data_IF_146041307112
#
_entry.id   IF_146041307112
#
_cell.length_a   1.000
_cell.length_b   1.000
_cell.length_c   1.000
_cell.angle_alpha   90.00
_cell.angle_beta   90.00
_cell.angle_gamma   90.00
#
_symmetry.space_group_name_H-M   'P 1'
#
loop_
_entity.id
_entity.type
_entity.pdbx_description
1 polymer ?
#
# COMPACT_ATOMS: atom_id res chain seq x y z
N UNK A 1 -20.38 -6.45 -17.93
CA UNK A 1 -20.33 -5.80 -16.21
C UNK A 1 -19.34 -6.36 -15.47
N UNK A 2 -17.82 -5.99 -16.66
CA UNK A 2 -16.36 -6.65 -16.58
C UNK A 2 -16.07 -6.06 -15.09
N UNK A 3 -15.10 -7.07 -14.29
CA UNK A 3 -14.61 -6.96 -12.91
C UNK A 3 -13.88 -5.87 -13.14
N UNK A 4 -13.77 -4.90 -12.41
CA UNK A 4 -12.84 -3.73 -12.52
C UNK A 4 -11.92 -3.70 -10.98
N UNK A 5 -10.80 -4.68 -11.52
CA UNK A 5 -9.75 -4.90 -10.90
C UNK A 5 -8.72 -3.94 -10.65
N UNK A 6 -8.74 -2.50 -10.63
CA UNK A 6 -8.26 -1.54 -11.08
C UNK A 6 -6.97 -1.01 -10.46
N UNK A 7 -6.31 -1.29 -8.87
CA UNK A 7 -5.18 -0.57 -8.55
C UNK A 7 -5.51 0.87 -8.70
N UNK A 8 -6.50 1.25 -8.47
CA UNK A 8 -6.16 3.19 -8.22
C UNK A 8 -6.00 2.84 -6.40
N UNK A 9 -4.27 2.52 -6.27
CA UNK A 9 -4.04 3.36 -4.73
C UNK A 9 -3.98 4.68 -4.76
N UNK A 10 -5.23 5.36 -4.63
CA UNK A 10 -5.52 6.70 -3.51
C UNK A 10 -4.71 6.08 -2.10
N UNK A 11 -3.92 5.85 -2.31
CA UNK A 11 -2.99 6.13 -0.49
C UNK A 11 -3.55 7.86 -0.46
N UNK A 12 -4.72 7.92 0.09
CA UNK A 12 -5.46 9.27 0.97
C UNK A 12 -4.10 8.76 2.28
N UNK A 13 -3.04 9.41 2.42
CA UNK A 13 -2.83 10.66 3.51
C UNK A 13 -4.01 11.60 3.32
N UNK A 14 -5.05 11.39 4.86
CA UNK A 14 -5.56 11.92 4.97
C UNK A 14 -4.72 13.47 5.20
N UNK A 15 -4.57 14.72 4.68
CA UNK A 15 -4.99 15.84 5.07
C UNK A 15 -6.21 15.77 5.61
N UNK A 16 -6.36 15.42 6.35
CA UNK A 16 -7.43 16.16 7.71
C UNK A 16 -7.06 17.24 7.63
N UNK A 17 -7.86 18.33 7.80
CA UNK A 17 -7.80 19.59 7.92
C UNK A 17 -7.31 19.94 9.24
N UNK A 18 -5.91 21.14 8.70
CA UNK A 18 -5.46 21.29 10.38
C UNK A 18 -5.95 21.89 11.34
N UNK A 19 -6.90 21.10 12.35
CA UNK A 19 -7.43 21.33 13.71
C UNK A 19 -6.08 21.53 14.38
N UNK A 20 -6.30 22.43 14.82
CA UNK A 20 -4.80 22.83 15.86
C UNK A 20 -4.11 21.56 17.22
N UNK A 21 -3.27 21.19 16.47
CA UNK A 21 -2.81 19.97 17.14
C UNK A 21 -2.35 20.80 19.09
N UNK A 22 -2.34 20.02 19.75
CA UNK A 22 -1.75 20.29 20.74
C UNK A 22 -0.20 19.90 20.48
N UNK A 23 0.78 20.80 20.79
CA UNK A 23 2.38 20.61 20.55
C UNK A 23 2.90 19.67 20.64
N UNK A 24 3.17 19.04 19.37
CA UNK A 24 4.54 18.04 19.51
C UNK A 24 5.32 18.29 20.73
N UNK A 25 5.91 17.61 22.11
CA UNK A 25 6.87 17.66 22.73
C UNK A 25 7.99 17.84 21.71
N UNK A 26 8.58 18.89 22.46
CA UNK A 26 9.67 19.76 21.97
C UNK A 26 10.68 18.47 22.13
N UNK A 27 11.94 18.33 20.79
CA UNK A 27 12.56 17.76 20.34
C UNK A 27 14.03 17.32 21.46
N UNK A 28 14.28 16.03 21.59
CA UNK A 28 15.02 16.13 22.44
C UNK A 28 15.05 16.50 23.98
N UNK A 29 13.95 16.90 24.58
CA UNK A 29 13.07 16.89 26.12
C UNK A 29 13.31 15.89 27.02
N UNK A 30 13.54 14.60 26.54
CA UNK A 30 13.71 13.67 27.37
C UNK A 30 15.06 13.35 27.32
N UNK A 31 16.45 14.01 26.56
CA UNK A 31 17.80 13.50 26.65
C UNK A 31 18.34 13.96 27.51
N UNK A 32 18.12 13.54 28.52
CA UNK A 32 18.82 13.53 30.02
C UNK A 32 19.53 12.89 30.75
N UNK A 33 21.42 13.03 30.91
CA UNK A 33 22.15 11.96 31.38
C UNK A 33 22.97 11.50 30.60
N UNK A 34 24.31 10.86 30.54
CA UNK A 34 24.97 9.60 30.58
C UNK A 34 25.62 9.83 28.88
N UNK A 35 24.92 8.55 28.13
CA UNK A 35 25.23 8.73 26.84
C UNK A 35 24.54 9.05 25.83
N UNK A 36 23.75 10.17 25.84
CA UNK A 36 22.54 10.38 25.19
C UNK A 36 22.83 11.67 24.75
N UNK A 37 22.77 12.03 23.22
CA UNK A 37 22.98 12.63 22.54
C UNK A 37 21.98 13.73 21.78
N UNK A 38 21.74 14.97 21.95
CA UNK A 38 20.73 15.66 21.54
C UNK A 38 21.35 15.79 20.15
N UNK A 39 21.34 14.63 18.49
CA UNK A 39 21.75 15.46 17.12
C UNK A 39 20.81 15.39 16.30
N UNK A 40 21.41 16.15 15.18
CA UNK A 40 20.65 16.65 14.14
C UNK A 40 20.26 15.26 13.44
N UNK A 41 19.03 14.97 12.44
CA UNK A 41 18.96 13.77 11.44
C UNK A 41 19.30 14.44 10.18
N UNK A 42 20.56 14.20 9.71
CA UNK A 42 21.31 14.43 8.27
C UNK A 42 20.10 13.69 7.37
N UNK A 43 19.02 12.79 7.68
CA UNK A 43 18.67 12.27 6.23
C UNK A 43 17.16 12.92 6.22
N UNK A 44 16.98 14.13 6.71
CA UNK A 44 16.01 15.03 6.56
C UNK A 44 16.55 16.00 6.56
N UNK A 45 17.11 16.99 6.70
CA UNK A 45 18.44 18.07 6.65
C UNK A 45 19.61 18.29 6.93
N UNK A 46 20.35 18.71 6.14
CA UNK A 46 21.96 18.61 6.31
C UNK A 46 22.01 19.88 7.93
N UNK A 47 22.17 19.68 9.18
CA UNK A 47 22.25 20.25 10.36
C UNK A 47 23.29 19.55 11.10
N UNK A 48 23.99 20.61 11.77
CA UNK A 48 25.02 20.13 12.36
C UNK A 48 24.56 19.46 13.98
N UNK A 49 24.88 18.65 14.70
CA UNK A 49 24.89 18.41 15.79
C UNK A 49 24.65 19.49 16.97
N UNK A 50 25.89 20.61 16.87
CA UNK A 50 25.86 21.54 17.63
C UNK A 50 24.50 22.30 17.56
N UNK A 51 23.89 22.72 16.48
CA UNK A 51 22.55 22.89 16.21
C UNK A 51 21.40 22.52 17.18
N UNK A 52 21.44 21.28 17.52
CA UNK A 52 20.26 20.93 18.16
C UNK A 52 20.45 20.80 19.61
N UNK A 53 21.85 21.12 19.97
CA UNK A 53 22.18 21.24 21.21
C UNK A 53 20.96 22.56 21.97
N UNK A 54 20.22 23.43 20.98
CA UNK A 54 19.72 24.43 21.81
C UNK A 54 18.11 23.91 22.29
N UNK A 55 17.70 22.84 21.88
CA UNK A 55 17.08 21.95 22.13
C UNK A 55 16.45 21.20 23.57
N UNK A 56 17.78 20.87 24.18
CA UNK A 56 18.30 20.80 25.61
C UNK A 56 17.68 21.65 26.29
N UNK A 57 17.21 22.87 26.12
CA UNK A 57 17.36 23.69 27.19
C UNK A 57 16.20 24.98 26.65
N UNK A 58 15.71 24.54 25.56
CA UNK A 58 14.17 25.44 24.65
C UNK A 58 12.80 24.79 25.50
N UNK A 59 12.46 26.05 26.20
CA UNK A 59 10.93 25.45 26.61
C UNK A 59 10.16 26.26 25.23
N UNK A 60 10.36 26.77 24.35
CA UNK A 60 9.58 27.45 23.08
C UNK A 60 9.33 26.71 22.30
N UNK A 61 7.97 25.88 21.87
CA UNK A 61 7.56 25.46 20.92
C UNK A 61 7.79 25.90 19.31
N UNK A 62 8.64 27.31 19.38
CA UNK A 62 9.14 27.93 17.87
C UNK A 62 10.65 27.90 17.92
N UNK A 63 11.44 27.15 18.45
CA UNK A 63 12.65 27.24 18.87
C UNK A 63 12.99 26.63 17.86
N UNK A 64 13.67 26.90 16.48
CA UNK A 64 14.32 26.43 15.53
C UNK A 64 15.37 25.61 16.28
N UNK A 65 16.07 24.89 15.43
CA UNK A 65 15.23 23.12 15.13
C UNK A 65 14.70 22.55 15.81
N UNK A 66 14.50 22.88 16.87
CA UNK A 66 13.71 21.89 17.82
C UNK A 66 12.03 21.91 17.57
N UNK A 67 11.73 22.84 16.86
CA UNK A 67 10.27 23.23 16.31
C UNK A 67 9.62 22.19 15.41
N UNK A 68 10.69 21.41 14.37
CA UNK A 68 10.81 20.64 13.41
C UNK A 68 10.83 19.36 14.02
N UNK A 69 9.58 18.48 13.55
CA UNK A 69 9.89 17.12 13.85
C UNK A 69 10.40 16.17 13.34
N UNK A 70 10.91 15.45 13.97
CA UNK A 70 12.45 14.87 13.89
C UNK A 70 13.78 15.04 13.35
N UNK A 71 13.76 16.69 13.13
CA UNK A 71 14.82 17.08 12.39
C UNK A 71 16.04 17.30 13.87
N UNK A 72 15.35 17.30 14.77
CA UNK A 72 16.63 16.57 16.14
C UNK A 72 15.87 16.13 17.25
N UNK A 73 16.59 14.61 17.60
CA UNK A 73 16.74 13.75 18.17
C UNK A 73 17.25 13.31 19.45
N UNK A 74 16.83 12.59 20.53
CA UNK A 74 17.91 12.04 21.05
C UNK A 74 18.45 10.54 21.08
N UNK A 75 19.86 11.01 20.56
CA UNK A 75 20.38 9.44 20.21
C UNK A 75 21.28 8.66 21.90
N UNK A 76 20.78 7.60 21.55
CA UNK A 76 21.94 7.11 22.21
C UNK A 76 23.43 6.70 22.00
N UNK A 77 24.32 6.92 22.24
CA UNK A 77 25.33 6.82 21.67
C UNK A 77 26.16 5.04 21.87
N UNK A 78 25.29 4.40 22.91
CA UNK A 78 25.66 3.21 22.53
C UNK A 78 25.29 2.51 21.23
N UNK A 79 24.24 3.18 20.55
CA UNK A 79 23.19 2.34 19.88
C UNK A 79 23.71 3.00 17.97
N UNK A 80 23.51 2.38 17.19
CA UNK A 80 23.79 2.81 15.73
C UNK A 80 22.72 3.60 16.03
N UNK A 81 23.42 5.04 15.09
CA UNK A 81 22.65 6.12 14.74
C UNK A 81 21.60 6.30 13.53
N UNK A 82 20.77 5.30 13.95
CA UNK A 82 19.48 5.40 13.56
C UNK A 82 18.48 6.02 14.58
N UNK A 83 17.15 7.17 14.23
CA UNK A 83 16.09 7.42 14.77
C UNK A 83 15.32 6.25 15.53
N UNK A 84 15.44 6.08 16.10
CA UNK A 84 14.32 4.60 16.74
C UNK A 84 12.81 5.05 15.79
N UNK A 85 12.48 3.48 15.86
CA UNK A 85 10.94 3.81 15.71
C UNK A 85 10.51 3.55 16.65
N UNK A 86 8.80 3.40 16.17
CA UNK A 86 7.59 3.62 17.37
C UNK A 86 8.05 1.61 17.79
N UNK A 87 8.15 1.81 19.03
CA UNK A 87 8.14 0.19 19.57
C UNK A 87 7.47 -0.88 20.19
N UNK A 88 7.06 -1.56 19.03
CA UNK A 88 6.21 -2.50 19.94
C UNK A 88 6.09 -3.04 22.14
N UNK A 89 7.80 -2.65 21.90
CA UNK A 89 7.38 -2.92 23.35
C UNK A 89 7.55 -4.89 23.64
N UNK A 90 7.41 -5.63 22.41
CA UNK A 90 7.40 -6.84 22.43
C UNK A 90 9.16 -7.43 22.67
N UNK A 91 9.91 -8.52 22.91
CA UNK A 91 10.90 -8.66 22.81
C UNK A 91 11.12 -9.46 21.27
N UNK A 92 12.36 -8.92 21.23
CA UNK A 92 13.07 -9.53 19.64
C UNK A 92 12.77 -11.58 19.86
N UNK A 93 12.61 -11.91 18.83
CA UNK A 93 12.67 -13.63 18.48
C UNK A 93 13.86 -13.68 18.12
N UNK A 94 13.97 -15.41 17.67
CA UNK A 94 14.49 -15.83 17.56
C UNK A 94 15.04 -16.08 16.24
N UNK A 95 14.05 -16.69 15.68
CA UNK A 95 13.76 -17.16 14.57
C UNK A 95 13.88 -16.03 13.39
N UNK A 96 13.89 -16.35 12.14
CA UNK A 96 14.54 -15.07 11.23
C UNK A 96 13.51 -15.07 10.51
N UNK A 97 12.96 -13.40 9.90
CA UNK A 97 11.79 -13.49 8.95
C UNK A 97 11.24 -14.31 7.61
N UNK A 98 12.52 -14.96 7.21
CA UNK A 98 12.87 -15.36 5.65
C UNK A 98 12.38 -16.71 5.86
N UNK A 99 12.69 -17.12 7.13
CA UNK A 99 12.65 -18.54 7.55
C UNK A 99 11.43 -18.98 7.67
N UNK A 100 10.30 -18.01 8.19
CA UNK A 100 8.81 -18.06 8.52
C UNK A 100 8.18 -18.24 7.19
N UNK A 101 8.70 -16.98 6.50
CA UNK A 101 7.84 -17.41 4.85
C UNK A 101 8.98 -17.19 3.82
N UNK A 102 8.95 -18.16 3.28
CA UNK A 102 9.89 -19.06 2.56
C UNK A 102 10.16 -18.82 1.15
N UNK A 103 10.95 -18.80 0.35
CA UNK A 103 10.29 -18.75 -1.30
C UNK A 103 9.56 -19.43 -2.15
N UNK A 104 9.61 -20.27 -1.59
CA UNK A 104 8.27 -21.51 -1.51
C UNK A 104 7.15 -20.95 -1.11
N UNK A 105 6.49 -20.06 -0.40
CA UNK A 105 5.54 -19.53 -0.07
C UNK A 105 5.38 -18.27 -1.05
N UNK A 106 6.34 -17.77 -0.86
CA UNK A 106 6.20 -16.39 -1.98
C UNK A 106 5.87 -17.09 -3.48
N UNK A 107 6.54 -17.83 -4.21
CA UNK A 107 5.76 -18.13 -5.19
C UNK A 107 4.57 -19.22 -5.36
N UNK A 108 3.94 -19.52 -4.02
CA UNK A 108 2.61 -20.08 -4.14
C UNK A 108 1.84 -18.71 -4.04
N UNK A 109 2.12 -18.10 -3.26
CA UNK A 109 1.22 -16.68 -2.91
C UNK A 109 1.08 -15.83 -4.41
N UNK A 110 2.07 -15.63 -5.23
CA UNK A 110 2.23 -14.77 -6.07
C UNK A 110 3.16 -15.36 -7.64
N UNK A 111 2.81 -16.38 -7.89
CA UNK A 111 3.29 -17.21 -9.05
C UNK A 111 3.96 -16.65 -10.18
N UNK A 112 2.62 -15.67 -10.54
CA UNK A 112 3.66 -14.16 -11.72
C UNK A 112 4.04 -13.23 -11.35
N UNK A 113 4.78 -13.48 -10.11
CA UNK A 113 4.84 -11.99 -9.61
C UNK A 113 6.31 -11.53 -10.65
N UNK A 114 6.69 -10.47 -10.93
CA UNK A 114 6.94 -9.73 -11.81
C UNK A 114 8.56 -8.96 -11.42
N UNK A 115 9.70 -9.00 -11.78
CA UNK A 115 10.61 -7.81 -11.81
C UNK A 115 9.53 -6.38 -11.08
N UNK A 116 10.02 -5.45 -10.22
CA UNK A 116 11.37 -5.82 -9.14
C UNK A 116 10.67 -6.87 -7.93
N UNK A 117 9.92 -7.06 -8.21
CA UNK A 117 9.27 -8.23 -6.80
C UNK A 117 9.88 -9.68 -7.05
N UNK A 118 10.77 -9.20 -5.92
CA UNK A 118 11.60 -10.82 -6.19
C UNK A 118 11.67 -11.58 -4.61
N UNK A 119 11.76 -12.51 -4.54
CA UNK A 119 11.97 -13.39 -2.56
C UNK A 119 13.07 -12.70 -2.26
N UNK A 120 14.47 -12.69 -3.04
CA UNK A 120 15.73 -12.21 -2.51
C UNK A 120 15.51 -10.76 -2.01
N UNK A 121 14.98 -10.00 -3.28
CA UNK A 121 14.91 -8.51 -2.82
C UNK A 121 13.91 -8.57 -1.37
N UNK A 122 13.33 -8.88 -1.32
CA UNK A 122 12.23 -8.81 -0.17
C UNK A 122 13.25 -9.30 1.41
N UNK A 123 13.75 -10.23 1.32
CA UNK A 123 14.81 -10.64 2.19
C UNK A 123 15.67 -9.66 3.16
N UNK A 124 16.45 -9.34 1.96
CA UNK A 124 17.33 -8.70 1.90
C UNK A 124 17.47 -7.04 1.98
N UNK A 125 16.27 -6.67 1.58
CA UNK A 125 15.35 -5.49 2.46
C UNK A 125 14.81 -5.39 4.21
N UNK A 126 14.51 -6.41 4.69
CA UNK A 126 14.55 -6.95 5.75
C UNK A 126 15.71 -7.24 6.62
N UNK A 127 16.28 -8.10 5.66
CA UNK A 127 18.07 -7.66 7.23
C UNK A 127 18.95 -6.21 7.23
N UNK A 128 18.35 -5.88 5.91
CA UNK A 128 18.74 -4.59 5.87
C UNK A 128 18.18 -3.20 6.95
N UNK A 129 17.00 -4.05 7.20
CA UNK A 129 16.38 -2.60 8.12
C UNK A 129 16.66 -3.30 9.35
N UNK A 130 16.30 -4.16 9.73
CA UNK A 130 16.21 -4.94 11.02
C UNK A 130 17.60 -5.01 11.41
N UNK A 131 18.74 -5.13 10.64
CA UNK A 131 20.19 -4.60 11.00
C UNK A 131 20.44 -2.80 11.77
N UNK A 132 19.28 -1.96 11.13
CA UNK A 132 19.30 -0.75 11.60
C UNK A 132 18.30 -0.33 12.97
N UNK A 133 17.51 -0.95 13.01
CA UNK A 133 17.21 -0.50 14.08
C UNK A 133 16.71 -1.23 14.73
N UNK A 134 16.74 -1.50 16.38
CA UNK A 134 16.20 -2.35 17.75
C UNK A 134 14.73 -2.81 16.97
N UNK A 135 13.89 -1.96 16.81
CA UNK A 135 12.23 -2.90 16.62
C UNK A 135 12.89 -3.65 15.12
N UNK A 136 12.19 -4.72 15.28
CA UNK A 136 12.74 -5.74 13.81
C UNK A 136 11.07 -5.74 12.90
N UNK A 137 10.69 -5.42 11.66
CA UNK A 137 9.80 -6.23 11.03
C UNK A 137 9.99 -7.68 11.01
N UNK A 138 8.66 -7.82 11.02
CA UNK A 138 8.50 -9.50 11.24
C UNK A 138 9.36 -10.69 12.24
N UNK A 139 9.72 -9.61 13.25
CA UNK A 139 10.99 -9.93 14.06
C UNK A 139 10.62 -9.89 15.39
N UNK A 140 9.35 -9.94 16.14
CA UNK A 140 8.84 -9.40 17.29
C UNK A 140 8.33 -9.99 18.21
N UNK A 141 8.02 -10.45 19.04
CA UNK A 141 7.26 -11.98 19.77
C UNK A 141 7.10 -12.66 19.48
N UNK A 142 6.19 -13.51 19.99
CA UNK A 142 5.99 -14.87 19.14
C UNK A 142 6.06 -15.38 18.22
N UNK A 143 5.89 -16.69 17.63
CA UNK A 143 6.18 -16.85 16.45
C UNK A 143 4.29 -16.80 15.94
N UNK A 144 3.40 -16.72 16.48
CA UNK A 144 2.26 -16.77 16.30
C UNK A 144 1.92 -15.31 15.82
N UNK A 145 2.55 -13.90 16.68
CA UNK A 145 2.46 -12.91 16.18
C UNK A 145 3.22 -12.49 15.09
N UNK A 146 4.56 -13.09 14.51
CA UNK A 146 5.13 -13.48 13.80
C UNK A 146 4.50 -13.43 12.36
N UNK A 147 4.10 -14.39 12.70
CA UNK A 147 2.98 -15.06 11.50
C UNK A 147 1.67 -14.30 11.02
N UNK A 148 0.78 -13.89 11.62
CA UNK A 148 0.20 -12.87 11.51
C UNK A 148 0.83 -11.61 11.21
N UNK A 149 1.48 -10.86 11.60
CA UNK A 149 2.36 -10.08 11.02
C UNK A 149 2.10 -9.84 9.36
N UNK A 150 3.66 -11.50 8.90
CA UNK A 150 3.20 -11.39 7.86
C UNK A 150 2.02 -11.53 6.91
N UNK A 151 1.05 -12.66 7.25
CA UNK A 151 -0.17 -12.48 6.60
C UNK A 151 -0.81 -10.82 6.41
N UNK A 152 -0.81 -10.36 7.45
CA UNK A 152 -1.46 -8.87 7.06
C UNK A 152 -0.45 -8.48 6.01
N UNK A 153 0.73 -8.30 5.94
CA UNK A 153 1.14 -7.06 5.47
C UNK A 153 1.22 -7.80 3.99
N UNK A 154 1.66 -9.17 4.09
CA UNK A 154 1.26 -10.04 2.59
C UNK A 154 -0.02 -9.83 1.91
N UNK A 155 -1.53 -9.86 2.49
CA UNK A 155 -2.50 -10.05 2.29
C UNK A 155 -2.85 -8.38 1.98
N UNK A 156 -2.54 -7.10 2.35
CA UNK A 156 -2.28 -5.90 1.98
C UNK A 156 -1.88 -5.43 0.85
N UNK A 157 -0.59 -5.99 0.63
CA UNK A 157 0.76 -5.89 -0.40
C UNK A 157 0.45 -6.46 -1.66
N UNK A 158 -0.07 -7.68 -1.76
CA UNK A 158 -1.03 -8.57 -2.93
C UNK A 158 -2.17 -7.76 -3.58
N UNK A 159 -2.81 -7.13 -2.92
CA UNK A 159 -3.93 -6.48 -2.83
C UNK A 159 -3.05 -5.20 -3.68
N UNK A 160 -2.62 -4.22 -3.17
CA UNK A 160 -2.10 -2.89 -3.45
C UNK A 160 -1.12 -3.05 -4.94
N UNK A 161 -0.24 -3.99 -5.60
CA UNK A 161 0.65 -4.51 -6.54
C UNK A 161 0.01 -5.61 -7.56
N UNK A 162 -1.52 -5.63 -7.35
CA UNK A 162 -2.12 -6.92 -8.09
C UNK A 162 -1.29 -8.29 -8.02
N UNK A 163 -0.83 -8.89 -6.91
CA UNK A 163 0.13 -9.68 -6.75
C UNK A 163 1.27 -9.89 -7.28
N UNK A 164 1.96 -8.38 -7.25
CA UNK A 164 3.10 -8.44 -7.47
C UNK A 164 3.42 -8.49 -8.92
N UNK A 165 2.24 -8.04 -9.72
CA UNK A 165 2.47 -7.56 -11.16
C UNK A 165 2.21 -6.03 -11.70
N UNK A 166 2.02 -5.66 -10.57
CA UNK A 166 2.35 -3.85 -10.74
C UNK A 166 2.63 -3.47 -10.52
N UNK A 167 3.81 -2.93 -11.05
CA UNK A 167 5.54 -2.03 -10.39
C UNK A 167 4.65 -0.35 -10.33
N UNK A 168 3.66 -0.30 -10.86
CA UNK A 168 3.31 0.84 -11.14
C UNK A 168 1.94 1.34 -11.49
N UNK A 169 0.84 2.34 -10.83
CA UNK A 169 -0.19 2.71 -11.16
C UNK A 169 -0.48 2.49 -12.50
N UNK A 170 -1.95 2.11 -12.94
CA UNK A 170 -2.18 1.60 -14.24
C UNK A 170 -2.69 3.32 -15.05
N UNK A 171 -3.25 4.10 -14.76
CA UNK A 171 -3.74 5.59 -15.05
C UNK A 171 -2.26 5.98 -15.41
N UNK A 172 -1.32 6.49 -14.70
CA UNK A 172 -0.41 7.03 -14.85
C UNK A 172 0.88 6.33 -15.84
N UNK A 173 0.58 5.17 -15.76
CA UNK A 173 2.11 4.17 -15.95
C UNK A 173 1.75 2.98 -15.70
N UNK A 174 0.82 2.68 -16.58
CA UNK A 174 0.71 0.93 -17.00
C UNK A 174 1.18 -0.10 -18.46
N UNK A 175 2.29 1.05 -19.07
CA UNK A 175 2.74 0.68 -19.84
C UNK A 175 4.11 1.48 -20.21
N UNK A 176 5.40 1.31 -20.08
CA UNK A 176 6.03 2.33 -20.28
C UNK A 176 6.64 1.56 -21.64
N UNK A 177 7.57 3.04 -22.03
CA UNK A 177 8.34 3.06 -23.10
C UNK A 177 9.96 3.12 -22.81
N UNK A 178 10.76 1.99 -23.07
CA UNK A 178 12.17 2.53 -22.83
C UNK A 178 12.66 3.03 -23.88
N UNK A 179 13.63 3.94 -24.12
CA UNK A 179 14.49 4.72 -25.23
C UNK A 179 15.84 5.28 -24.24
N UNK A 180 16.82 4.76 -25.06
CA UNK A 180 17.82 5.57 -24.69
C UNK A 180 18.58 5.27 -23.60
N UNK A 181 18.20 4.35 -22.54
CA UNK A 181 17.97 3.72 -21.36
C UNK A 181 17.08 4.65 -20.21
N UNK A 182 16.05 5.49 -20.50
CA UNK A 182 15.12 5.84 -19.65
C UNK A 182 13.81 5.10 -20.09
N UNK A 183 13.20 5.03 -18.99
CA UNK A 183 12.01 4.76 -18.66
C UNK A 183 10.65 6.23 -19.42
N UNK A 184 9.82 5.59 -19.69
CA UNK A 184 8.77 7.02 -19.96
C UNK A 184 7.13 6.14 -19.98
N UNK A 185 6.13 7.61 -19.15
CA UNK A 185 5.08 6.70 -18.98
C UNK A 185 4.04 7.61 -19.53
N UNK A 186 2.84 7.01 -20.39
CA UNK A 186 1.72 7.59 -20.86
C UNK A 186 0.77 7.93 -19.87
N UNK A 187 0.88 8.83 -19.36
CA UNK A 187 -0.63 9.19 -18.20
C UNK A 187 -2.03 9.36 -18.99
N UNK A 188 -2.61 8.84 -18.51
CA UNK A 188 -4.29 8.80 -18.91
C UNK A 188 -5.37 8.85 -17.83
N UNK A 189 -6.34 9.53 -18.70
CA UNK A 189 -7.76 9.77 -18.06
C UNK A 189 -8.09 8.24 -17.86
N UNK A 190 -9.34 8.72 -16.89
CA UNK A 190 -10.04 7.05 -17.00
C UNK A 190 -10.72 6.68 -18.59
N UNK A 191 -11.86 7.94 -18.39
CA UNK A 191 -12.24 7.51 -19.91
C UNK A 191 -11.72 7.20 -21.34
N UNK A 192 -10.33 7.49 -21.30
CA UNK A 192 -9.20 7.35 -22.54
C UNK A 192 -8.77 6.21 -22.39
N UNK A 193 -8.69 5.12 -21.29
CA UNK A 193 -7.41 3.68 -20.83
C UNK A 193 -8.17 2.64 -20.91
N UNK A 194 -8.05 2.20 -22.20
CA UNK A 194 -8.49 0.86 -22.35
C UNK A 194 -7.93 0.27 -21.46
N UNK A 195 -8.89 -0.69 -20.43
CA UNK A 195 -8.48 -1.49 -19.46
C UNK A 195 -7.86 -3.18 -19.50
N UNK A 196 -8.79 -3.11 -20.81
CA UNK A 196 -8.09 -4.61 -21.87
C UNK A 196 -6.61 -4.57 -22.01
N UNK A 197 -6.51 -3.61 -22.51
CA UNK A 197 -4.89 -3.74 -23.02
C UNK A 197 -4.28 -2.59 -22.60
N UNK A 198 -4.71 -2.18 -21.19
CA UNK A 198 -3.66 -1.10 -20.02
C UNK A 198 -3.26 -0.18 -21.26
N UNK A 199 -3.56 0.15 -22.27
CA UNK A 199 -3.16 1.37 -22.40
C UNK A 199 -4.03 2.52 -23.19
N UNK A 200 -3.21 4.03 -23.01
CA UNK A 200 -3.58 4.90 -23.37
C UNK A 200 -3.67 5.64 -24.75
N UNK A 201 -4.93 5.68 -24.96
CA UNK A 201 -5.26 6.34 -26.33
C UNK A 201 -4.42 7.62 -26.57
N UNK A 202 -5.13 8.91 -25.60
CA UNK A 202 -4.92 9.69 -25.64
C UNK A 202 -4.15 10.31 -24.14
N UNK A 203 -2.96 10.80 -24.19
CA UNK A 203 -2.61 10.85 -22.72
C UNK A 203 -2.81 12.30 -22.43
N UNK A 204 -2.82 12.85 -21.36
CA UNK A 204 -2.98 13.75 -20.37
C UNK A 204 -2.07 14.71 -20.59
N UNK A 205 -0.16 14.55 -21.02
CA UNK A 205 0.31 15.22 -21.34
C UNK A 205 0.59 15.90 -22.63
N UNK A 206 -0.30 15.10 -23.42
CA UNK A 206 -0.61 15.55 -24.96
C UNK A 206 -0.97 16.90 -24.77
N UNK A 207 -0.79 17.34 -26.41
CA UNK A 207 -0.76 18.88 -27.10
C UNK A 207 -0.94 20.33 -25.60
N UNK A 208 0.41 19.95 -24.48
CA UNK A 208 0.26 21.39 -23.53
C UNK A 208 -0.54 20.77 -22.84
N UNK A 209 -0.70 19.75 -22.75
CA UNK A 209 -1.53 19.13 -21.06
C UNK A 209 -0.70 18.59 -20.11
N UNK A 210 -0.61 18.92 -19.01
CA UNK A 210 0.16 18.24 -18.00
C UNK A 210 -0.44 17.33 -17.03
N UNK A 211 0.73 16.51 -16.06
CA UNK A 211 0.17 15.32 -15.03
C UNK A 211 0.77 16.38 -13.71
N UNK A 212 -0.34 16.50 -12.68
CA UNK A 212 -0.12 17.16 -11.67
C UNK A 212 -0.39 16.12 -9.97
N UNK A 213 -1.21 14.78 -10.86
CA UNK A 213 -1.54 14.26 -9.55
C UNK A 213 -0.52 14.19 -8.30
N UNK A 214 -0.81 13.56 -7.38
CA UNK A 214 0.20 13.11 -5.98
C UNK A 214 1.21 14.53 -5.98
N UNK A 215 1.41 16.01 -6.28
CA UNK A 215 1.61 16.65 -6.10
C UNK A 215 1.01 17.65 -5.04
N UNK A 216 1.50 17.69 -3.60
CA UNK A 216 1.53 18.32 -2.72
C UNK A 216 2.25 19.29 -2.60
N UNK A 217 2.02 20.87 -3.64
CA UNK A 217 2.83 21.99 -4.03
C UNK A 217 3.38 22.65 -2.19
N UNK A 218 2.51 22.36 -1.32
CA UNK A 218 2.48 23.38 0.21
C UNK A 218 3.70 22.41 0.90
N UNK A 219 4.08 21.05 0.11
CA UNK A 219 5.03 20.30 0.91
C UNK A 219 6.14 20.26 0.26
N UNK A 220 7.00 20.92 1.15
CA UNK A 220 8.27 20.75 0.30
C UNK A 220 9.66 20.81 1.15
N UNK A 221 10.63 20.42 0.54
CA UNK A 221 11.75 19.95 1.79
C UNK A 221 11.91 20.47 3.10
N UNK A 222 11.70 20.05 4.07
CA UNK A 222 12.45 18.29 4.51
C UNK A 222 11.33 17.61 4.57
N UNK A 223 10.18 18.13 4.74
CA UNK A 223 8.55 17.49 4.63
C UNK A 223 8.08 16.65 3.21
N UNK A 224 8.70 17.15 2.12
CA UNK A 224 8.49 16.50 0.80
C UNK A 224 9.11 16.87 -0.36
N UNK A 225 8.97 15.91 -1.46
CA UNK A 225 10.19 16.60 -2.77
C UNK A 225 9.27 17.56 -3.00
N UNK A 226 10.21 18.42 -3.71
CA UNK A 226 9.76 19.55 -5.16
C UNK A 226 8.76 18.72 -5.95
N UNK A 227 7.99 19.12 -6.21
CA UNK A 227 6.77 18.71 -7.31
C UNK A 227 6.06 19.80 -8.37
N UNK A 228 5.90 19.64 -9.22
CA UNK A 228 5.26 19.89 -10.41
C UNK A 228 4.86 19.76 -11.67
N UNK A 229 4.26 20.56 -12.18
CA UNK A 229 3.36 20.23 -13.73
C UNK A 229 4.76 19.29 -14.22
N UNK A 230 4.40 17.61 -14.54
CA UNK A 230 5.12 17.21 -16.25
C UNK A 230 4.67 16.82 -17.20
N UNK A 231 5.31 17.31 -17.79
CA UNK A 231 4.50 17.54 -19.51
C UNK A 231 5.45 16.52 -20.04
N UNK A 232 4.85 16.48 -21.27
CA UNK A 232 5.37 15.92 -22.53
C UNK A 232 6.98 15.60 -23.04
N UNK A 233 7.89 15.25 -23.36
CA UNK A 233 8.81 14.84 -22.57
C UNK A 233 9.63 15.66 -24.70
N UNK A 234 8.84 15.18 -25.58
CA UNK A 234 8.74 15.47 -27.11
C UNK A 234 7.53 15.98 -27.83
N UNK A 235 7.00 17.00 -28.49
CA UNK A 235 6.25 17.45 -28.96
C UNK A 235 5.60 16.13 -30.52
N UNK A 236 7.09 15.86 -30.55
CA UNK A 236 6.94 14.75 -32.09
C UNK A 236 7.75 14.14 -31.78
N UNK A 237 8.00 12.63 -32.21
CA UNK A 237 9.03 11.31 -32.76
C UNK A 237 8.20 10.26 -31.88
N UNK A 238 9.18 9.51 -31.14
CA UNK A 238 9.07 8.34 -30.31
C UNK A 238 8.66 8.66 -29.11
N UNK A 239 9.04 9.96 -28.41
CA UNK A 239 8.51 10.00 -26.91
C UNK A 239 7.42 10.91 -27.22
N UNK A 240 6.61 11.24 -28.56
CA UNK A 240 5.01 12.41 -28.31
C UNK A 240 4.00 11.42 -27.52
N UNK A 241 3.93 12.75 -26.50
CA UNK A 241 2.62 12.29 -25.12
C UNK A 241 3.09 11.38 -24.22
N UNK A 242 4.25 11.21 -24.13
CA UNK A 242 4.90 10.70 -22.96
C UNK A 242 5.10 11.38 -22.35
N UNK A 243 5.91 11.27 -21.06
CA UNK A 243 6.28 11.83 -19.72
C UNK A 243 7.25 10.97 -19.24
N UNK A 244 8.31 11.95 -18.39
CA UNK A 244 9.25 10.72 -17.95
C UNK A 244 8.76 10.83 -15.77
N UNK A 245 8.68 9.97 -15.52
CA UNK A 245 7.99 9.03 -14.58
C UNK A 245 8.62 9.94 -13.34
N UNK A 246 10.33 9.73 -13.43
CA UNK A 246 10.66 10.62 -12.30
C UNK A 246 10.80 12.24 -11.67
N UNK A 247 9.85 12.90 -12.44
CA UNK A 247 8.89 14.15 -11.67
C UNK A 247 7.59 13.99 -11.23
N UNK A 248 7.21 12.57 -11.11
CA UNK A 248 6.14 12.21 -10.41
C UNK A 248 5.51 11.00 -9.57
N UNK A 249 5.12 11.62 -8.38
CA UNK A 249 5.01 10.60 -6.92
C UNK A 249 4.07 10.08 -6.99
N UNK A 250 2.88 8.85 -8.18
CA UNK A 250 2.17 8.50 -8.43
C UNK A 250 2.40 7.00 -7.93
N UNK A 251 1.56 6.46 -7.32
CA UNK A 251 1.64 4.92 -7.07
C UNK A 251 2.74 3.68 -7.53
N UNK A 252 3.96 3.53 -6.76
CA UNK A 252 4.67 2.20 -7.24
C UNK A 252 4.86 1.56 -5.74
N UNK A 253 5.56 0.07 -6.72
CA UNK A 253 6.14 -0.64 -5.48
C UNK A 253 5.07 -1.74 -4.85
N UNK A 254 5.05 -2.28 -3.85
CA UNK A 254 4.68 -3.23 -3.15
C UNK A 254 3.52 -2.52 -2.63
N UNK A 255 3.33 -1.39 -1.97
CA UNK A 255 1.97 -0.66 -1.24
C UNK A 255 1.37 0.64 -1.98
N UNK A 256 1.97 0.80 -3.22
CA UNK A 256 2.21 1.86 -4.37
C UNK A 256 1.70 2.65 -3.35
N UNK A 257 3.11 2.75 -3.36
CA UNK A 257 3.85 4.55 -2.34
C UNK A 257 3.18 5.91 -3.49
N UNK A 258 2.62 6.70 -2.71
CA UNK A 258 1.89 7.63 -3.60
C UNK A 258 2.67 8.94 -2.52
N UNK A 259 2.64 10.07 -3.51
CA UNK A 259 2.62 11.38 -3.13
C UNK A 259 4.08 11.98 -2.15
N UNK A 260 4.55 13.25 -3.17
CA UNK A 260 6.01 13.70 -2.98
C UNK A 260 6.27 13.45 -1.35
N UNK A 261 5.42 14.15 -0.22
CA UNK A 261 5.54 13.69 0.80
C UNK A 261 6.38 12.17 1.34
N UNK A 262 5.68 11.35 0.86
CA UNK A 262 5.87 9.77 1.19
C UNK A 262 7.32 9.34 0.98
N UNK A 263 7.31 9.85 -0.60
CA UNK A 263 8.51 9.63 -1.28
C UNK A 263 9.48 10.01 -0.47
N UNK A 264 9.72 11.60 -0.37
CA UNK A 264 11.01 11.63 0.83
C UNK A 264 11.60 11.08 1.96
N UNK A 265 9.82 11.09 2.62
CA UNK A 265 9.91 10.43 4.05
C UNK A 265 10.40 9.11 3.91
N UNK A 266 10.20 8.31 2.72
CA UNK A 266 10.49 6.71 2.59
C UNK A 266 12.32 6.64 2.22
N UNK A 267 12.48 7.70 1.49
CA UNK A 267 13.77 8.08 1.02
C UNK A 267 14.85 8.37 2.31
N UNK A 268 14.63 8.70 3.49
CA UNK A 268 14.98 9.14 4.63
C UNK A 268 15.33 7.90 5.00
N UNK A 269 14.70 6.58 5.40
CA UNK A 269 14.91 5.57 5.69
C UNK A 269 15.52 4.36 5.08
N UNK A 270 15.38 4.76 3.78
CA UNK A 270 15.80 3.29 3.21
C UNK A 270 17.46 4.13 2.47
N UNK A 271 17.63 5.32 1.88
CA UNK A 271 18.34 5.85 1.14
C UNK A 271 19.13 6.59 2.33
N UNK A 272 18.70 6.83 3.54
CA UNK A 272 19.27 7.80 4.55
C UNK A 272 20.03 9.17 4.13
N UNK A 273 18.96 9.73 3.00
CA UNK A 273 18.81 10.98 2.95
C UNK A 273 17.38 11.17 1.87
N UNK A 274 16.73 12.45 1.70
CA UNK A 274 15.34 12.53 0.87
C UNK A 274 15.39 12.88 -0.73
N UNK A 275 16.80 13.12 -1.27
CA UNK A 275 16.90 13.25 -2.59
C UNK A 275 17.07 11.92 -3.61
N UNK A 276 17.22 10.59 -3.11
CA UNK A 276 17.14 9.60 -3.53
C UNK A 276 15.82 9.24 -4.31
N UNK A 277 14.90 9.12 -3.35
CA UNK A 277 13.46 8.71 -4.02
C UNK A 277 13.14 10.05 -4.90
N UNK A 278 13.09 11.30 -4.35
CA UNK A 278 12.85 12.52 -4.47
C UNK A 278 13.75 12.55 -6.11
N UNK A 279 14.46 12.55 -6.55
CA UNK A 279 15.43 12.81 -7.64
C UNK A 279 14.97 11.41 -8.50
N UNK A 280 14.68 10.41 -8.29
CA UNK A 280 14.43 8.80 -9.00
C UNK A 280 13.30 8.05 -8.32
N UNK A 281 12.14 8.94 -8.25
CA UNK A 281 10.94 7.88 -7.56
C UNK A 281 10.76 6.58 -8.43
N UNK A 282 11.36 6.44 -9.79
CA UNK A 282 10.87 5.31 -10.57
C UNK A 282 11.90 4.12 -10.01
N UNK A 283 12.81 4.27 -9.06
CA UNK A 283 13.59 3.20 -8.35
C UNK A 283 12.88 2.50 -7.45
N UNK A 284 11.62 2.76 -7.37
CA UNK A 284 10.25 2.15 -6.28
C UNK A 284 9.78 0.86 -7.56
N UNK A 285 9.80 1.03 -8.97
CA UNK A 285 8.83 0.34 -9.68
C UNK A 285 10.51 -0.67 -10.80
N UNK A 286 11.65 0.07 -10.43
CA UNK A 286 12.26 -0.95 -10.93
C UNK A 286 13.59 -1.51 -9.83
N UNK A 287 13.59 -1.39 -8.70
CA UNK A 287 14.96 -2.22 -7.70
C UNK A 287 14.00 -2.94 -6.76
N UNK A 288 14.50 -4.18 -6.63
CA UNK A 288 13.84 -4.74 -5.55
C UNK A 288 13.89 -4.07 -4.11
N UNK A 289 14.76 -3.55 -3.87
CA UNK A 289 15.36 -2.69 -2.45
C UNK A 289 14.31 -1.44 -2.01
N UNK A 290 14.33 -0.94 -3.15
CA UNK A 290 12.74 0.05 -3.01
C UNK A 290 11.37 -0.22 -3.36
N UNK A 291 11.54 -1.12 -3.76
CA UNK A 291 9.78 -1.65 -4.66
C UNK A 291 9.31 -2.63 -3.16
N UNK A 292 9.95 -3.00 -2.25
CA UNK A 292 9.90 -3.74 -1.04
C UNK A 292 10.42 -2.55 0.26
N UNK A 293 11.08 -1.88 -0.14
CA UNK A 293 11.58 -1.00 1.19
C UNK A 293 11.14 -0.19 1.14
N UNK A 294 10.31 0.66 0.70
CA UNK A 294 8.72 1.28 0.79
C UNK A 294 7.24 0.81 1.22
N UNK A 295 6.84 -0.51 1.04
CA UNK A 295 6.21 -1.29 1.46
C UNK A 295 6.86 -1.54 3.46
N UNK A 296 7.86 -1.93 3.32
CA UNK A 296 8.27 -2.15 4.73
C UNK A 296 8.52 -0.84 5.62
N UNK A 297 8.63 0.24 4.87
CA UNK A 297 8.72 1.47 5.77
C UNK A 297 7.03 1.87 5.88
N UNK A 298 6.03 1.58 4.82
CA UNK A 298 5.03 2.15 5.23
C UNK A 298 4.29 1.57 6.31
N UNK A 299 4.81 0.20 6.52
CA UNK A 299 4.56 -0.83 7.80
C UNK A 299 4.87 -0.44 9.15
N UNK A 300 6.27 -0.74 9.21
CA UNK A 300 6.53 -0.08 10.06
C UNK A 300 6.86 1.26 10.53
N UNK A 301 7.52 1.90 9.73
CA UNK A 301 7.35 3.58 10.10
C UNK A 301 7.04 4.51 9.82
N UNK A 302 5.53 4.46 9.01
CA UNK A 302 4.42 5.16 8.29
C UNK A 302 3.73 5.64 9.67
N UNK A 303 2.73 6.41 10.21
CA UNK A 303 2.35 6.51 11.25
C UNK A 303 1.07 7.72 10.79
N UNK A 304 -0.29 7.67 10.78
CA UNK A 304 -1.31 8.78 10.95
C UNK A 304 -1.12 9.97 11.94
N UNK A 305 -1.15 10.91 11.67
CA UNK A 305 -1.28 12.35 12.06
C UNK A 305 -1.61 12.37 13.25
N UNK A 306 -0.73 12.49 14.41
CA UNK A 306 -1.42 12.55 15.97
C UNK A 306 -1.41 10.74 16.43
N UNK A 307 -1.55 10.02 15.83
CA UNK A 307 -1.30 8.35 16.40
C UNK A 307 0.24 8.23 16.44
N UNK A 308 0.52 7.01 17.96
CA UNK A 308 2.13 6.49 18.02
C UNK A 308 1.31 5.16 17.78
N UNK A 309 0.81 4.74 16.41
CA UNK A 309 0.74 3.83 15.68
C UNK A 309 1.38 3.46 14.48
N UNK A 310 1.34 2.00 14.14
CA UNK A 310 1.85 1.50 12.52
C UNK A 310 1.24 0.33 12.31
N UNK A 311 0.68 0.14 10.79
CA UNK A 311 0.73 -1.48 10.37
C UNK A 311 1.26 -2.54 11.28
N UNK A 312 2.37 -2.11 11.80
CA UNK A 312 3.24 -3.74 12.51
C UNK A 312 2.46 -3.42 14.00
N UNK A 313 2.54 -2.14 14.22
CA UNK A 313 1.83 -2.15 15.75
C UNK A 313 0.64 -2.55 15.82
N UNK A 314 -0.20 -2.23 14.96
CA UNK A 314 -1.57 -2.69 14.60
C UNK A 314 -1.89 -4.14 14.78
N UNK A 315 -1.05 -4.59 14.37
CA UNK A 315 -0.73 -6.43 13.69
C UNK A 315 -0.51 -7.24 14.76
N UNK A 316 0.42 -6.76 15.56
CA UNK A 316 1.30 -6.69 17.17
C UNK A 316 0.30 -6.91 18.03
N UNK A 317 0.08 -6.12 18.53
CA UNK A 317 -0.04 -5.29 19.79
C UNK A 317 -1.87 -5.60 19.81
N UNK A 318 -2.26 -4.80 18.66
CA UNK A 318 -3.65 -4.91 18.53
C UNK A 318 -4.45 -6.46 17.75
N UNK A 319 -3.51 -7.02 17.16
CA UNK A 319 -4.00 -8.26 16.65
C UNK A 319 -5.03 -7.61 15.57
N UNK A 320 -5.11 -6.68 15.13
CA UNK A 320 -5.91 -5.88 14.15
C UNK A 320 -5.47 -5.72 12.69
N UNK A 321 -6.30 -6.71 11.47
CA UNK A 321 -6.05 -6.79 10.38
C UNK A 321 -6.82 -5.08 10.06
N UNK A 322 -8.08 -5.00 10.52
CA UNK A 322 -8.80 -3.99 10.47
C UNK A 322 -7.58 -2.11 10.67
N UNK A 323 -7.00 -2.53 11.70
CA UNK A 323 -6.21 -1.06 12.48
C UNK A 323 -5.40 -1.05 11.20
N UNK A 324 -4.48 -1.81 10.57
CA UNK A 324 -3.42 -2.05 9.52
C UNK A 324 -4.53 -1.16 8.39
N UNK A 325 -5.78 -1.95 7.73
CA UNK A 325 -6.01 -1.32 6.50
C UNK A 325 -6.71 0.14 6.88
N UNK A 326 -7.05 0.53 8.30
CA UNK A 326 -7.22 1.97 8.55
C UNK A 326 -6.25 3.03 8.29
N UNK A 327 -4.79 2.25 8.64
CA UNK A 327 -3.84 3.29 8.17
C UNK A 327 -3.57 3.41 7.04
N UNK A 328 -3.29 2.47 5.93
CA UNK A 328 -3.18 1.89 4.45
C UNK A 328 -3.98 3.38 3.55
N UNK A 329 -5.32 2.79 3.95
CA UNK A 329 -6.67 3.66 2.86
C UNK A 329 -8.10 3.66 3.75
N UNK A 330 -8.08 4.07 4.99
CA UNK A 330 -9.06 4.00 6.24
C UNK A 330 -10.01 5.53 5.57
N UNK A 331 -9.65 6.24 5.05
CA UNK A 331 -10.10 7.56 4.42
C UNK A 331 -11.37 7.40 3.48
N UNK A 332 -11.13 5.60 2.50
CA UNK A 332 -11.88 5.31 1.18
C UNK A 332 -12.43 3.95 1.43
N UNK A 333 -11.87 3.08 3.23
CA UNK A 333 -12.30 1.89 3.15
C UNK A 333 -12.84 1.39 4.19
N UNK A 334 -13.02 2.34 5.57
CA UNK A 334 -13.39 2.05 6.47
C UNK A 334 -14.11 3.47 7.09
N UNK A 335 -15.77 3.35 6.44
CA UNK A 335 -16.11 2.35 5.85
C UNK A 335 -15.93 2.53 4.08
N UNK A 336 -16.19 1.43 3.36
CA UNK A 336 -16.24 1.76 1.86
C UNK A 336 -17.33 2.44 1.69
N UNK A 337 -17.69 3.65 0.68
CA UNK A 337 -18.78 3.98 0.19
C UNK A 337 -19.66 2.78 -0.27
N UNK A 338 -21.09 2.04 -0.39
CA UNK A 338 -21.32 1.28 -1.12
C UNK A 338 -21.45 1.46 -2.48
N UNK A 339 -21.29 0.63 -3.19
CA UNK A 339 -21.19 0.17 -5.00
C UNK A 339 -20.20 0.87 -5.40
N UNK A 340 -19.27 1.46 -4.70
CA UNK A 340 -17.83 2.18 -4.89
C UNK A 340 -16.93 1.26 -5.73
N UNK A 341 -15.67 1.86 -6.11
CA UNK A 341 -14.59 0.65 -6.23
C UNK A 341 -14.42 0.45 -4.94
N UNK A 342 -13.77 1.02 -4.23
CA UNK A 342 -13.40 0.65 -2.93
C UNK A 342 -13.91 -0.66 -2.43
N UNK A 343 -15.54 -0.54 -2.00
CA UNK A 343 -16.19 -1.33 -1.59
C UNK A 343 -15.92 -2.98 -2.69
N UNK A 344 -15.42 -2.87 -3.77
CA UNK A 344 -14.84 -4.12 -4.39
C UNK A 344 -13.34 -4.27 -3.96
N UNK A 345 -12.73 -3.28 -3.78
CA UNK A 345 -11.01 -3.40 -3.27
C UNK A 345 -11.00 -4.29 -2.21
N UNK A 346 -12.06 -4.29 -1.05
CA UNK A 346 -11.84 -4.34 -0.14
C UNK A 346 -12.19 -6.43 -0.49
N UNK A 347 -12.88 -6.75 -0.84
CA UNK A 347 -13.10 -8.50 -1.16
C UNK A 347 -11.99 -8.60 -1.61
N UNK A 348 -11.43 -8.24 -2.39
CA UNK A 348 -10.07 -8.75 -2.84
C UNK A 348 -8.95 -8.50 -2.08
N UNK A 349 -8.96 -7.51 -1.17
CA UNK A 349 -7.72 -7.51 0.12
C UNK A 349 -8.04 -8.24 0.88
N UNK A 350 -9.11 -8.97 1.47
CA UNK A 350 -9.92 -9.82 2.30
C UNK A 350 -9.80 -11.55 1.62
N UNK A 351 -9.85 -11.63 0.48
CA UNK A 351 -9.05 -12.34 -0.24
C UNK A 351 -7.95 -13.11 -0.34
N UNK A 352 -6.72 -12.28 -0.34
CA UNK A 352 -5.93 -12.11 -0.49
C UNK A 352 -4.53 -12.21 0.94
N UNK A 353 -5.85 -11.67 2.07
CA UNK A 353 -5.47 -11.80 3.31
C UNK A 353 -5.78 -13.26 4.05
N UNK A 354 -6.70 -14.08 3.60
CA UNK A 354 -7.22 -15.33 3.62
C UNK A 354 -5.84 -16.59 3.03
N UNK A 355 -5.39 -16.33 1.71
CA UNK A 355 -4.51 -16.87 1.15
C UNK A 355 -3.15 -16.79 1.81
N UNK A 356 -2.75 -15.53 1.88
CA UNK A 356 -1.86 -15.35 3.08
C UNK A 356 -1.97 -16.37 4.22
N UNK A 357 -2.55 -16.05 5.22
CA UNK A 357 -3.36 -16.60 6.54
C UNK A 357 -2.91 -18.08 6.32
N UNK A 358 -3.33 -18.89 5.23
CA UNK A 358 -3.50 -19.98 4.99
C UNK A 358 -1.77 -20.52 4.61
N UNK A 359 -1.25 -19.78 3.64
CA UNK A 359 0.11 -20.19 3.46
C UNK A 359 1.23 -20.31 4.18
N UNK A 360 1.39 -18.75 5.25
CA UNK A 360 2.22 -18.61 6.67
C UNK A 360 1.89 -19.41 7.65
N UNK A 361 0.84 -20.62 7.45
CA UNK A 361 -0.41 -21.13 8.56
C UNK A 361 -0.32 -20.31 9.47
N UNK A 362 -0.92 -19.24 9.91
CA UNK A 362 -1.47 -18.68 11.35
C UNK A 362 -2.67 -19.32 11.84
N UNK A 363 -2.84 -19.72 13.27
CA UNK A 363 -3.93 -20.22 14.17
C UNK A 363 -5.11 -19.52 13.99
N UNK A 364 -5.31 -18.81 13.78
CA UNK A 364 -6.39 -17.96 13.36
C UNK A 364 -6.27 -16.28 12.66
N UNK A 365 -7.20 -15.85 12.12
CA UNK A 365 -6.99 -14.43 11.82
C UNK A 365 -7.19 -13.26 13.02
N UNK A 366 -6.45 -12.27 12.15
CA UNK A 366 -6.80 -11.20 13.12
C UNK A 366 -7.81 -10.86 13.02
N UNK A 367 -8.18 -9.41 14.21
CA UNK A 367 -9.19 -8.67 14.47
C UNK A 367 -9.15 -7.96 13.31
N UNK A 368 -10.86 -7.83 12.57
CA UNK A 368 -11.41 -7.13 11.78
C UNK A 368 -12.09 -5.12 12.42
N UNK A 369 -11.26 -5.27 13.49
CA UNK A 369 -11.59 -4.18 14.52
C UNK A 369 -10.82 -2.78 13.91
N UNK A 370 -11.30 -2.00 14.11
CA UNK A 370 -10.45 -0.47 13.54
C UNK A 370 -10.62 -0.08 12.44
N UNK A 371 -11.31 -1.11 11.21
CA UNK A 371 -11.95 -0.73 10.21
C UNK A 371 -13.56 -0.66 10.19
N UNK A 372 -14.07 0.37 10.08
CA UNK A 372 -15.61 0.62 10.02
C UNK A 372 -16.37 -0.43 9.02
N UNK A 373 -17.31 -1.57 9.28
CA UNK A 373 -17.74 -2.05 8.19
C UNK A 373 -16.63 -3.17 7.76
N UNK A 374 -16.04 -3.45 8.26
CA UNK A 374 -15.28 -4.38 7.57
C UNK A 374 -15.30 -5.75 7.89
N UNK A 375 -15.53 -6.44 9.07
CA UNK A 375 -16.14 -7.16 9.60
C UNK A 375 -17.35 -8.18 8.69
N UNK A 376 -18.58 -6.94 8.67
CA UNK A 376 -19.62 -7.47 7.68
C UNK A 376 -18.92 -7.46 6.43
N UNK A 377 -18.41 -6.81 6.13
CA UNK A 377 -17.91 -6.90 4.66
C UNK A 377 -17.50 -8.40 4.12
N UNK A 378 -16.35 -9.03 5.45
CA UNK A 378 -16.33 -10.38 5.37
C UNK A 378 -16.85 -11.52 5.31
N UNK A 379 -18.51 -11.13 6.33
CA UNK A 379 -19.08 -12.30 6.13
C UNK A 379 -20.10 -11.96 4.99
N UNK A 380 -20.31 -11.26 4.11
CA UNK A 380 -21.09 -10.75 3.30
C UNK A 380 -19.69 -11.37 2.13
N UNK A 381 -18.85 -11.29 2.27
CA UNK A 381 -18.07 -11.54 0.50
C UNK A 381 -17.96 -13.39 0.98
N UNK A 382 -18.38 -13.95 2.35
CA UNK A 382 -17.98 -15.19 2.29
C UNK A 382 -19.40 -15.85 2.05
N UNK A 383 -20.61 -15.49 2.47
CA UNK A 383 -21.71 -15.86 2.56
C UNK A 383 -22.16 -15.74 0.84
N UNK A 384 -22.10 -14.76 -0.07
CA UNK A 384 -22.05 -14.32 -1.13
C UNK A 384 -21.03 -15.40 -2.54
N UNK A 385 -20.20 -16.26 -1.65
CA UNK A 385 -19.02 -16.71 -2.29
C UNK A 385 -17.88 -16.06 -3.05
N UNK A 386 -17.85 -14.91 -2.71
CA UNK A 386 -16.97 -13.86 -3.46
C UNK A 386 -15.56 -14.00 -3.21
N UNK A 387 -15.49 -14.43 -1.73
CA UNK A 387 -14.19 -15.17 -0.91
C UNK A 387 -14.31 -16.45 -0.61
N UNK A 388 -14.26 -17.67 -1.36
CA UNK A 388 -13.86 -18.70 -1.34
C UNK A 388 -12.80 -19.12 -0.48
N UNK A 389 -11.63 -18.76 -0.34
CA UNK A 389 -10.33 -18.96 -0.02
C UNK A 389 -10.27 -18.12 1.60
N UNK A 390 -11.65 -17.72 1.59
CA UNK A 390 -12.21 -17.31 3.20
C UNK A 390 -13.00 -18.58 4.14
N UNK A 391 -13.47 -19.47 3.47
CA UNK A 391 -14.58 -20.14 4.10
C UNK A 391 -14.15 -20.95 5.53
N UNK A 392 -12.61 -21.63 5.51
CA UNK A 392 -11.83 -22.64 6.57
C UNK A 392 -11.80 -21.64 7.72
N UNK A 393 -12.16 -20.36 7.55
CA UNK A 393 -11.92 -19.31 8.51
C UNK A 393 -12.56 -18.98 8.62
N UNK A 394 -13.94 -18.50 8.13
CA UNK A 394 -15.19 -18.82 8.84
C UNK A 394 -15.59 -19.95 9.66
N UNK A 395 -15.36 -21.01 9.77
CA UNK A 395 -15.74 -22.37 9.93
C UNK A 395 -14.90 -22.67 11.39
N UNK A 396 -13.88 -21.77 11.52
CA UNK A 396 -12.98 -21.81 12.26
C UNK A 396 -13.39 -20.89 13.54
N UNK A 397 -14.08 -19.97 13.15
CA UNK A 397 -14.40 -18.80 13.99
C UNK A 397 -15.56 -19.64 15.04
N UNK A 398 -16.14 -20.55 14.93
CA UNK A 398 -17.14 -21.49 15.48
C UNK A 398 -17.23 -22.25 16.26
N UNK A 399 -15.75 -22.87 16.26
CA UNK A 399 -15.18 -24.04 16.70
C UNK A 399 -14.26 -23.66 17.68
N UNK A 400 -14.38 -22.93 18.99
CA UNK A 400 -13.89 -22.60 20.04
C UNK A 400 -13.77 -23.45 21.18
N UNK A 401 -13.32 -25.20 20.97
CA UNK A 401 -13.62 -25.94 22.05
C UNK A 401 -12.14 -26.76 21.04
N UNK A 402 -10.91 -26.79 21.87
CA UNK A 402 -10.00 -27.81 21.85
C UNK A 402 -9.41 -28.17 20.85
N UNK A 403 -7.80 -27.60 20.70
CA UNK A 403 -6.38 -28.18 19.98
C UNK A 403 -6.81 -28.62 18.73
N UNK A 404 -5.61 -28.70 17.64
CA UNK A 404 -5.73 -28.58 16.37
C UNK A 404 -5.41 -29.63 15.47
N UNK A 405 -6.56 -30.20 14.42
CA UNK A 405 -6.43 -30.98 13.51
C UNK A 405 -5.69 -30.69 12.29
N UNK A 406 -4.44 -31.33 12.27
CA UNK A 406 -3.80 -31.22 10.90
C UNK A 406 -3.86 -30.23 9.73
N UNK A 407 -3.12 -29.26 9.65
CA UNK A 407 -3.82 -28.15 8.08
C UNK A 407 -3.91 -29.31 7.13
N UNK A 408 -4.99 -28.41 6.00
CA UNK A 408 -5.43 -29.24 5.10
C UNK A 408 -3.44 -29.21 4.04
N UNK A 409 -4.17 -30.20 3.17
CA UNK A 409 -2.64 -30.70 2.21
C UNK A 409 -3.36 -29.44 1.38
N UNK A 410 -1.87 -28.62 0.71
CA UNK A 410 -2.21 -27.52 -0.73
C UNK A 410 -2.32 -28.18 -1.84
N UNK A 411 -3.63 -27.59 -2.34
CA UNK A 411 -3.95 -28.09 -4.11
C UNK A 411 -3.13 -27.42 -4.80
N UNK A 412 -2.02 -27.84 -5.16
CA UNK A 412 -1.27 -27.33 -6.34
C UNK A 412 -1.87 -27.07 -7.54
N UNK A 413 -1.63 -25.77 -8.71
CA UNK A 413 -2.30 -25.89 -9.70
C UNK A 413 -1.80 -26.23 -11.08
N UNK A 414 -2.07 -27.28 -11.41
CA UNK A 414 -2.07 -28.56 -12.46
C UNK A 414 -1.35 -28.35 -13.77
N UNK A 415 -1.35 -26.27 -13.92
CA UNK A 415 -0.59 -26.24 -15.90
C UNK A 415 0.06 -25.19 -15.32
N UNK A 416 1.42 -25.13 -16.26
CA UNK A 416 2.26 -23.97 -16.14
C UNK A 416 1.80 -23.84 -17.85
N UNK A 417 1.23 -22.36 -17.64
CA UNK A 417 0.77 -21.48 -19.07
C UNK A 417 2.42 -21.22 -19.67
N UNK A 418 2.58 -21.33 -21.62
CA UNK A 418 3.70 -21.05 -22.17
C UNK A 418 3.12 -19.79 -23.07
N UNK A 419 2.52 -19.28 -22.51
CA UNK A 419 2.19 -17.48 -23.18
C UNK A 419 1.57 -16.71 -22.34
N UNK A 420 2.37 -14.96 -22.73
CA UNK A 420 1.55 -13.90 -21.64
C UNK A 420 0.64 -13.28 -21.73
N UNK A 421 -0.50 -13.89 -22.23
CA UNK A 421 -2.28 -13.91 -22.28
C UNK A 421 -2.98 -14.60 -21.18
N UNK A 422 -2.76 -15.13 -20.49
CA UNK A 422 -3.42 -16.28 -19.64
C UNK A 422 -3.37 -15.54 -18.04
N UNK A 423 -3.02 -14.89 -17.69
CA UNK A 423 -2.03 -14.41 -16.43
C UNK A 423 -3.71 -13.38 -15.62
N UNK A 424 -4.21 -13.25 -15.77
CA UNK A 424 -6.20 -12.66 -15.33
C UNK A 424 -6.98 -13.78 -15.80
N UNK A 425 -7.38 -15.10 -14.88
CA UNK A 425 -8.14 -16.07 -15.44
C UNK A 425 -9.70 -15.72 -15.41
N UNK A 426 -10.09 -14.88 -16.58
CA UNK A 426 -11.27 -14.47 -16.84
C UNK A 426 -12.52 -15.48 -16.39
N UNK A 427 -12.04 -16.94 -16.59
CA UNK A 427 -13.01 -18.17 -16.20
C UNK A 427 -13.66 -18.24 -15.04
N UNK A 428 -12.10 -17.63 -13.78
CA UNK A 428 -12.92 -17.90 -12.79
C UNK A 428 -13.84 -16.57 -12.06
N UNK A 429 -14.09 -15.48 -12.72
CA UNK A 429 -14.81 -14.36 -12.59
C UNK A 429 -16.15 -14.85 -13.56
N UNK A 430 -16.07 -15.69 -14.32
CA UNK A 430 -17.40 -16.08 -15.27
C UNK A 430 -17.70 -16.94 -15.06
N UNK A 431 -17.82 -17.74 -13.73
CA UNK A 431 -19.16 -18.37 -13.33
C UNK A 431 -19.90 -17.85 -12.19
N UNK A 432 -19.02 -16.21 -11.74
CA UNK A 432 -20.56 -15.75 -11.13
C UNK A 432 -21.83 -15.33 -12.28
N UNK A 433 -21.60 -15.42 -13.27
CA UNK A 433 -23.13 -15.26 -14.20
C UNK A 433 -24.24 -16.35 -14.52
N UNK A 434 -23.94 -17.29 -13.54
CA UNK A 434 -25.10 -18.03 -13.96
C UNK A 434 -25.44 -18.83 -12.69
N UNK A 435 -26.25 -17.37 -11.74
CA UNK A 435 -27.60 -18.32 -11.03
C UNK A 435 -28.69 -17.05 -10.84
N UNK A 436 -29.41 -16.76 -12.20
CA UNK A 436 -30.93 -16.47 -11.76
C UNK A 436 -31.15 -15.95 -13.00
N UNK A 437 -31.62 -17.12 -13.87
CA UNK A 437 -33.00 -17.02 -14.80
C UNK A 437 -34.25 -18.14 -14.28
N UNK A 438 -34.70 -17.74 -13.48
CA UNK A 438 -35.78 -18.50 -13.03
C UNK A 438 -36.64 -17.00 -12.82
N UNK A 439 -36.88 -16.57 -13.91
CA UNK A 439 -38.00 -15.95 -13.80
C UNK A 439 -39.08 -15.95 -15.08
N UNK A 440 -40.27 -16.12 -14.85
CA UNK A 440 -40.79 -17.18 -15.88
C UNK A 440 -41.06 -16.25 -16.98
N UNK A 441 -41.28 -17.13 -18.32
CA UNK A 441 -41.57 -16.90 -19.23
C UNK A 441 -42.87 -16.40 -19.48
N UNK A 442 -43.52 -15.22 -20.08
CA UNK A 442 -44.21 -14.69 -20.82
C UNK A 442 -43.64 -14.08 -22.45
N UNK A 443 -44.94 -15.36 -23.42
CA UNK A 443 -44.54 -15.35 -24.96
C UNK A 443 -45.02 -14.12 -25.45
N UNK A 444 -44.27 -13.76 -26.23
CA UNK A 444 -44.77 -12.79 -27.58
C UNK A 444 -46.20 -13.37 -27.79
N UNK A 445 -47.24 -11.82 -28.04
CA UNK A 445 -48.08 -12.00 -28.80
C UNK A 445 -48.01 -10.25 -29.23
N UNK A 446 -48.04 -9.80 -30.85
CA UNK A 446 -48.03 -8.81 -31.44
C UNK A 446 -50.04 -8.50 -31.48
N UNK A 447 -50.58 -7.57 -31.16
CA UNK A 447 -51.77 -7.32 -31.63
C UNK A 447 -52.15 -5.68 -31.97
N UNK A 448 -52.63 -5.77 -32.91
CA UNK A 448 -53.21 -4.37 -33.04
C UNK A 448 -53.85 -3.79 -32.25
N UNK A 449 -54.17 -2.42 -32.26
CA UNK A 449 -55.39 -1.23 -32.19
C UNK A 449 -55.02 0.14 -31.86
N UNK A 450 -55.16 0.87 -32.99
CA UNK A 450 -55.43 2.48 -33.50
C UNK A 450 -56.16 3.40 -32.29
N UNK A 451 -55.94 4.33 -31.97
CA UNK A 451 -56.55 5.26 -32.07
C UNK A 451 -56.22 5.95 -30.69
N UNK A 452 -55.16 7.11 -31.54
CA UNK A 452 -56.19 9.17 -31.18
C UNK A 452 -56.44 8.97 -29.47
N UNK A 453 -56.12 10.31 -28.61
CA UNK A 453 -56.90 11.69 -28.30
C UNK A 453 -55.75 12.29 -27.62
N UNK A 454 -55.39 13.62 -28.78
CA UNK A 454 -55.11 14.91 -28.09
C UNK A 454 -54.38 15.06 -26.85
N UNK A 455 -53.33 16.02 -26.83
CA UNK A 455 -53.50 16.62 -26.27
C UNK A 455 -53.89 17.78 -24.83
N UNK A 456 -53.20 18.25 -23.83
CA UNK A 456 -53.30 20.03 -22.91
C UNK A 456 -52.16 20.02 -22.37
N UNK A 457 -51.27 20.72 -22.46
CA UNK A 457 -51.31 21.99 -21.74
C UNK A 457 -51.04 22.18 -20.17
N UNK A 458 -49.99 22.47 -19.45
CA UNK A 458 -49.53 23.63 -19.19
C UNK A 458 -49.56 23.75 -17.64
N UNK A 459 -48.61 23.94 -16.92
CA UNK A 459 -47.65 24.64 -16.23
C UNK A 459 -45.95 24.09 -15.66
#
# INVERSE_FOLDING_TARGET
MASKSIVVALALALLSSVSAQPPDPLSCVNCVGGDKKCVGDTAIQLLDDSECVICLKSSSKWTWPCNVDGLCWCWDTTKPRFKPTLPTGLEEATQKPCDIFTEKMFNELAPNAVHPYTYEGLCDTIEMLNKRYDEKIFQMGTLDQQKNEWAAFLGHTTHESAQYTAPRENLPCARTTQLGGGTYCKPCANENFDWENRYCEISLVSNGGMYEEYCDKTVTPPFGCVCGPTTEVETSGNLKGLMNPNFAFFGRGAIQLSWNANYAKASAVLAENLDTLCAQPELVATDPTYAWGTALWFWGFNKPPGEETTCHIQSLNEGSFGGSLNIINGGLECPAHPNSYHADAIVTRLRYYCIAASIVGVKRLLSFEGCDGLAKKFEDCNLSGMCPECNEWMMLAEVDSDEPTKAPTPKVPTHTPTQWRQWADEAWLSDIKRRDSSAHSVSSALGYVVCLFTAYLVH
#
